data_IF_483103725049
#
_entry.id   IF_483103725049
#
_cell.length_a   1.000
_cell.length_b   1.000
_cell.length_c   1.000
_cell.angle_alpha   90.00
_cell.angle_beta   90.00
_cell.angle_gamma   90.00
#
_symmetry.space_group_name_H-M   'P 1'
#
loop_
_entity.id
_entity.type
_entity.pdbx_description
1 polymer ?
#
# COMPACT_ATOMS: atom_id res chain seq x y z
N UNK A 1 9.73 4.39 -9.72
CA UNK A 1 8.87 3.34 -9.79
C UNK A 1 7.88 3.33 -11.00
N UNK A 2 7.62 2.21 -11.56
CA UNK A 2 6.28 1.96 -12.15
C UNK A 2 5.35 1.75 -11.50
N UNK A 3 4.24 2.97 -11.42
CA UNK A 3 2.86 3.12 -10.75
C UNK A 3 1.90 1.87 -11.50
N UNK A 4 1.88 2.21 -12.59
CA UNK A 4 1.13 1.78 -14.33
C UNK A 4 1.39 0.17 -14.09
N UNK A 5 2.40 -0.33 -14.79
CA UNK A 5 2.83 -1.67 -14.53
C UNK A 5 2.74 -2.36 -13.31
N UNK A 6 3.09 -1.69 -12.37
CA UNK A 6 2.22 -2.53 -10.77
C UNK A 6 0.87 -2.85 -10.90
N UNK A 7 -0.05 -1.39 -11.25
CA UNK A 7 -1.27 -1.16 -10.85
C UNK A 7 -2.08 -2.57 -11.88
N UNK A 8 -1.50 -2.26 -12.73
CA UNK A 8 -1.80 -3.85 -14.23
C UNK A 8 -1.59 -4.78 -13.64
N UNK A 9 -0.74 -5.65 -13.00
CA UNK A 9 -0.37 -6.27 -12.39
C UNK A 9 -1.27 -7.25 -11.60
N UNK A 10 -1.57 -5.70 -10.66
CA UNK A 10 -2.42 -6.14 -9.46
C UNK A 10 -4.10 -6.11 -9.69
N UNK A 11 -4.51 -5.58 -11.03
CA UNK A 11 -5.43 -6.00 -11.93
C UNK A 11 -5.82 -7.43 -12.66
N UNK A 12 -4.37 -7.78 -13.11
CA UNK A 12 -4.62 -9.05 -13.23
C UNK A 12 -4.70 -10.12 -12.75
N UNK A 13 -4.14 -10.07 -10.89
CA UNK A 13 -4.85 -10.51 -10.01
C UNK A 13 -5.80 -10.66 -9.71
N UNK A 14 -6.19 -9.74 -9.31
CA UNK A 14 -7.79 -8.91 -8.88
C UNK A 14 -8.78 -9.98 -10.09
N UNK A 15 -8.56 -9.79 -11.26
CA UNK A 15 -9.38 -10.51 -12.57
C UNK A 15 -9.35 -11.86 -12.47
N UNK A 16 -8.08 -12.59 -11.63
CA UNK A 16 -7.70 -13.99 -11.86
C UNK A 16 -8.93 -14.49 -10.76
N UNK A 17 -8.32 -14.33 -9.66
CA UNK A 17 -8.95 -14.44 -8.20
C UNK A 17 -10.87 -14.18 -7.56
N UNK A 18 -11.00 -12.93 -8.40
CA UNK A 18 -12.37 -12.56 -8.01
C UNK A 18 -13.62 -13.60 -8.80
N UNK A 19 -14.18 -13.62 -7.94
CA UNK A 19 -15.60 -15.04 -8.10
C UNK A 19 -16.82 -14.06 -7.33
N UNK A 20 -16.72 -12.91 -7.47
CA UNK A 20 -17.82 -11.48 -6.55
C UNK A 20 -18.27 -10.54 -7.75
N UNK A 21 -19.44 -10.44 -7.69
CA UNK A 21 -19.85 -8.94 -8.29
C UNK A 21 -20.00 -8.20 -7.10
N UNK A 22 -18.65 -6.88 -8.25
CA UNK A 22 -18.57 -5.88 -6.84
C UNK A 22 -16.89 -5.02 -7.65
N UNK A 23 -16.91 -3.87 -7.33
CA UNK A 23 -15.89 -2.81 -7.64
C UNK A 23 -15.53 -2.40 -6.68
N UNK A 24 -15.79 -2.42 -5.48
CA UNK A 24 -15.37 -0.82 -4.20
C UNK A 24 -13.85 -1.96 -3.83
N UNK A 25 -13.03 -0.96 -3.63
CA UNK A 25 -11.53 -1.21 -3.36
C UNK A 25 -11.25 -0.47 -2.64
N UNK A 26 -10.78 -0.54 -1.31
CA UNK A 26 -9.87 0.32 -0.48
C UNK A 26 -8.79 -0.39 -0.22
N UNK A 27 -7.67 1.39 -0.87
CA UNK A 27 -5.99 1.49 -0.66
C UNK A 27 -5.79 1.47 1.02
N UNK A 28 -5.09 0.58 1.39
CA UNK A 28 -4.49 0.96 2.89
C UNK A 28 -3.06 1.69 2.82
N UNK A 29 -3.17 2.66 3.37
CA UNK A 29 -1.67 3.68 3.72
C UNK A 29 -1.19 3.96 1.87
N UNK A 30 -2.09 4.59 1.49
CA UNK A 30 -2.48 5.14 0.07
C UNK A 30 -1.49 6.02 -0.44
N UNK A 31 -1.07 6.59 0.90
CA UNK A 31 0.25 7.66 0.53
C UNK A 31 -0.46 8.65 -0.01
N UNK A 32 0.28 9.17 -1.24
CA UNK A 32 -0.09 10.44 -2.19
C UNK A 32 -1.34 10.01 -3.02
N UNK A 33 -1.85 8.59 -3.00
CA UNK A 33 -3.24 8.07 -3.84
C UNK A 33 -2.38 7.65 -5.06
N UNK A 34 -0.92 7.62 -5.49
CA UNK A 34 -0.54 7.31 -7.02
C UNK A 34 -1.29 5.83 -7.19
N UNK A 35 -0.99 4.80 -6.26
CA UNK A 35 -1.65 3.58 -6.86
C UNK A 35 -3.66 3.72 -7.48
N UNK A 36 -3.82 4.26 -6.52
CA UNK A 36 -5.27 5.01 -6.06
C UNK A 36 -5.95 5.53 -7.87
N UNK A 37 -4.99 6.42 -8.69
CA UNK A 37 -5.11 7.21 -9.73
C UNK A 37 -5.43 6.39 -11.13
N UNK A 38 -4.79 4.67 -10.76
CA UNK A 38 -4.74 3.58 -11.71
C UNK A 38 -5.66 3.09 -11.71
N UNK A 39 -6.47 2.55 -10.31
CA UNK A 39 -7.70 1.83 -10.61
C UNK A 39 -8.70 2.80 -10.32
N UNK A 40 -8.74 3.66 -10.42
CA UNK A 40 -10.28 4.57 -9.96
C UNK A 40 -11.19 4.61 -11.39
N UNK A 41 -10.46 4.27 -12.31
CA UNK A 41 -11.46 3.82 -13.34
C UNK A 41 -11.93 2.63 -13.60
N UNK A 42 -11.53 1.95 -12.59
CA UNK A 42 -12.43 0.30 -12.96
C UNK A 42 -13.15 -0.07 -11.44
N UNK A 43 -12.45 0.92 -10.74
CA UNK A 43 -13.50 0.54 -9.30
C UNK A 43 -14.05 1.67 -8.43
N UNK A 44 -14.87 1.50 -7.59
CA UNK A 44 -14.84 2.44 -6.49
C UNK A 44 -14.18 2.55 -5.32
N UNK A 45 -12.91 3.76 -5.54
CA UNK A 45 -11.82 3.82 -4.96
C UNK A 45 -12.13 4.19 -3.17
N UNK A 46 -11.68 3.79 -2.48
CA UNK A 46 -11.45 4.57 -1.02
C UNK A 46 -10.01 4.91 -0.88
N UNK A 47 -9.25 5.46 0.18
CA UNK A 47 -7.86 5.37 0.26
C UNK A 47 -7.96 6.02 1.71
N UNK A 48 -7.11 5.65 2.92
CA UNK A 48 -6.17 5.66 3.92
C UNK A 48 -4.72 5.22 4.18
N UNK A 49 -4.56 6.61 4.80
CA UNK A 49 -3.25 6.51 5.47
C UNK A 49 -3.51 7.07 6.88
N UNK A 50 -2.44 6.79 7.80
CA UNK A 50 -2.13 7.00 9.15
C UNK A 50 -1.63 8.68 8.89
N UNK A 51 -0.88 9.15 7.92
CA UNK A 51 -0.30 10.40 7.91
C UNK A 51 -1.49 11.82 6.82
N UNK A 52 -1.93 12.40 7.56
CA UNK A 52 -2.63 13.40 7.21
C UNK A 52 -2.60 14.22 6.30
N UNK A 53 -1.17 14.92 5.95
CA UNK A 53 -0.55 15.28 5.27
C UNK A 53 -0.58 14.71 3.71
N UNK A 54 -0.27 13.23 3.60
CA UNK A 54 -0.50 12.85 2.50
C UNK A 54 -1.72 12.40 2.14
N UNK A 55 -2.76 12.30 2.91
CA UNK A 55 -4.45 12.71 2.76
C UNK A 55 -4.79 13.75 1.72
N UNK A 56 -4.29 15.17 2.55
CA UNK A 56 -4.63 15.98 1.55
C UNK A 56 -3.89 15.88 0.18
N UNK A 57 -2.43 15.67 0.11
CA UNK A 57 -1.89 15.28 -1.59
C UNK A 57 -2.81 14.85 -2.16
N UNK A 58 -3.05 13.34 -1.74
CA UNK A 58 -3.85 12.37 -2.47
C UNK A 58 -5.23 13.07 -2.71
N UNK A 59 -5.69 13.60 -1.94
CA UNK A 59 -6.89 14.55 -1.97
C UNK A 59 -7.11 15.53 -3.34
N UNK A 60 -5.93 15.97 -3.03
CA UNK A 60 -6.17 17.36 -3.85
C UNK A 60 -5.73 16.63 -5.19
N UNK A 61 -4.88 15.88 -5.70
CA UNK A 61 -4.37 14.99 -6.72
C UNK A 61 -5.50 13.79 -7.43
N UNK A 62 -6.35 13.27 -6.67
CA UNK A 62 -7.63 13.15 -6.94
C UNK A 62 -8.81 13.57 -6.54
N UNK A 63 -9.45 14.35 -6.64
CA UNK A 63 -10.33 15.22 -6.05
C UNK A 63 -11.60 13.94 -6.36
N UNK A 64 -11.90 13.47 -7.14
CA UNK A 64 -12.71 12.73 -7.28
C UNK A 64 -13.03 11.15 -6.60
N UNK A 65 -11.78 11.15 -5.72
CA UNK A 65 -11.90 9.82 -4.71
C UNK A 65 -11.60 9.93 -3.20
N UNK A 66 -12.69 9.25 -2.71
CA UNK A 66 -12.76 9.50 -0.96
C UNK A 66 -11.49 9.29 -0.59
N UNK A 67 -10.81 10.38 0.34
CA UNK A 67 -9.90 10.03 0.98
C UNK A 67 -9.98 10.20 2.95
N UNK A 68 -9.44 9.68 3.53
CA UNK A 68 -9.61 9.99 5.08
C UNK A 68 -8.47 9.52 5.76
N UNK A 69 -7.98 10.05 6.96
CA UNK A 69 -7.26 9.82 7.86
C UNK A 69 -7.38 8.30 8.62
N UNK A 70 -6.63 7.52 8.42
CA UNK A 70 -7.00 6.31 9.49
C UNK A 70 -5.52 5.30 9.49
N UNK A 71 -5.39 4.51 10.81
CA UNK A 71 -4.73 3.78 11.60
C UNK A 71 -5.05 2.19 10.37
N UNK A 72 -4.15 1.51 9.97
CA UNK A 72 -4.88 0.43 9.50
C UNK A 72 -4.63 -0.85 10.34
N UNK A 73 -4.20 -0.24 11.53
CA UNK A 73 -4.86 -1.06 13.19
C UNK A 73 -6.00 -1.08 13.15
N UNK A 74 -6.72 -0.25 13.26
CA UNK A 74 -7.83 0.10 14.08
C UNK A 74 -9.05 0.82 13.55
N UNK A 75 -9.15 1.46 11.74
CA UNK A 75 -9.85 2.00 11.07
C UNK A 75 -10.96 1.69 11.21
N UNK A 76 -12.27 2.32 10.89
CA UNK A 76 -13.67 2.24 10.85
C UNK A 76 -14.35 2.81 9.83
N UNK A 77 -14.32 2.17 8.67
CA UNK A 77 -15.13 3.06 7.57
C UNK A 77 -16.39 3.15 7.51
N UNK A 78 -17.09 2.41 8.47
CA UNK A 78 -18.94 1.65 8.35
C UNK A 78 -19.01 1.33 6.89
N UNK A 79 -18.25 0.40 6.40
CA UNK A 79 -18.97 -0.42 5.02
C UNK A 79 -17.72 -0.98 4.64
N UNK A 80 -17.55 -2.24 3.98
CA UNK A 80 -17.11 -3.01 3.50
C UNK A 80 -16.93 -2.83 2.29
N UNK A 81 -15.79 -3.27 1.67
CA UNK A 81 -14.87 -3.28 0.13
C UNK A 81 -14.98 -5.26 -0.28
N UNK A 82 -15.00 -4.89 -1.95
CA UNK A 82 -15.01 -5.86 -2.55
C UNK A 82 -13.25 -6.63 -2.68
N UNK A 83 -12.23 -5.33 -2.42
CA UNK A 83 -11.01 -5.68 -2.44
C UNK A 83 -10.16 -4.75 -2.11
N UNK A 84 -9.67 -5.32 -0.82
CA UNK A 84 -8.39 -4.70 -0.08
C UNK A 84 -7.04 -4.32 -0.06
N UNK A 85 -6.03 -3.79 -0.47
CA UNK A 85 -4.93 -3.52 -0.80
C UNK A 85 -4.36 -2.72 0.59
N UNK A 86 -2.71 -3.68 0.41
CA UNK A 86 -2.08 -2.92 0.94
C UNK A 86 -0.56 -3.04 0.52
N UNK A 87 -0.01 -1.70 -0.48
CA UNK A 87 1.17 -1.79 -1.28
C UNK A 87 2.35 -1.02 -0.85
N UNK A 88 3.19 -0.91 -1.04
CA UNK A 88 4.34 -0.87 -1.05
C UNK A 88 5.39 -1.34 0.20
N UNK A 89 4.84 -2.10 0.71
CA UNK A 89 5.11 -2.42 2.09
C UNK A 89 5.09 -1.59 3.52
N UNK A 90 3.33 -1.20 3.19
CA UNK A 90 2.50 -0.41 3.81
C UNK A 90 2.57 -0.91 4.95
N UNK A 91 2.23 -2.35 4.93
CA UNK A 91 1.96 -3.32 6.37
C UNK A 91 3.16 -3.44 7.60
N UNK A 92 4.49 -3.33 6.87
CA UNK A 92 5.75 -2.90 8.14
C UNK A 92 5.66 -2.29 8.96
N UNK A 93 4.58 -1.24 8.71
CA UNK A 93 4.59 0.44 9.81
C UNK A 93 3.90 -0.87 11.25
N UNK A 94 3.44 -1.49 11.34
CA UNK A 94 2.51 -2.14 12.16
C UNK A 94 3.15 -2.23 13.30
N UNK A 95 4.82 -3.02 13.10
CA UNK A 95 6.45 -2.81 13.89
C UNK A 95 6.10 -4.10 14.43
N UNK A 96 4.91 -4.88 15.44
CA UNK A 96 4.68 -5.84 16.22
C UNK A 96 3.61 -6.70 15.56
N UNK A 97 3.85 -8.28 16.27
CA UNK A 97 2.94 -9.27 15.69
C UNK A 97 1.36 -8.83 15.75
N UNK A 98 1.41 -8.57 17.35
CA UNK A 98 -0.17 -8.33 17.56
C UNK A 98 -0.37 -7.03 16.88
N UNK A 99 -0.33 -6.03 16.59
CA UNK A 99 -0.34 -5.58 15.68
C UNK A 99 -0.70 -5.65 14.63
N UNK A 100 0.19 -6.25 13.62
CA UNK A 100 0.00 -7.58 12.98
C UNK A 100 -1.42 -8.29 12.62
N UNK A 101 -1.50 -9.02 13.64
CA UNK A 101 -2.92 -9.62 13.75
C UNK A 101 -4.34 -8.65 13.84
N UNK A 102 -4.04 -7.63 14.66
CA UNK A 102 -4.96 -6.67 14.69
C UNK A 102 -5.44 -6.31 13.02
N UNK A 103 -4.32 -5.88 12.50
CA UNK A 103 -4.66 -5.09 10.87
C UNK A 103 -5.25 -6.02 10.67
N UNK A 104 -4.75 -7.03 10.17
CA UNK A 104 -5.20 -8.21 9.21
C UNK A 104 -6.99 -8.37 9.92
N UNK A 105 -7.18 -8.71 10.98
CA UNK A 105 -8.46 -9.11 11.99
C UNK A 105 -9.44 -7.79 11.33
N UNK A 106 -8.82 -6.16 11.21
CA UNK A 106 -9.31 -5.17 10.94
C UNK A 106 -9.73 -5.29 9.14
N UNK A 107 -8.81 -5.69 8.38
CA UNK A 107 -8.79 -5.82 7.09
C UNK A 107 -9.88 -6.93 6.60
N UNK A 108 -9.80 -8.12 7.17
CA UNK A 108 -10.66 -8.95 7.21
C UNK A 108 -12.30 -8.55 7.95
N UNK A 109 -12.63 -8.31 8.78
CA UNK A 109 -13.90 -7.08 9.23
C UNK A 109 -14.15 -6.58 7.79
N UNK A 110 -13.54 -5.49 6.86
CA UNK A 110 -13.84 -4.62 6.10
C UNK A 110 -13.99 -5.13 4.84
N UNK A 111 -13.94 -6.28 4.54
CA UNK A 111 -13.75 -7.17 3.68
C UNK A 111 -15.33 -7.66 3.83
N UNK A 112 -16.13 -7.89 2.06
CA UNK A 112 -17.14 -8.46 1.98
C UNK A 112 -16.74 -10.36 1.76
N UNK A 113 -18.06 -11.21 2.58
CA UNK A 113 -17.59 -12.17 2.39
C UNK A 113 -17.25 -12.66 0.70
N UNK A 114 -16.34 -13.27 0.71
CA UNK A 114 -15.58 -13.77 -0.71
C UNK A 114 -14.63 -12.60 -1.72
N UNK A 115 -14.73 -11.29 -0.52
CA UNK A 115 -13.60 -10.54 -1.04
C UNK A 115 -12.15 -10.83 -1.17
N UNK A 116 -11.34 -10.07 -1.65
CA UNK A 116 -10.02 -10.15 -1.81
C UNK A 116 -8.96 -9.49 -0.87
N UNK A 117 -8.04 -10.09 -0.69
CA UNK A 117 -7.05 -8.96 0.32
C UNK A 117 -5.55 -9.32 -0.41
N UNK A 118 -5.21 -8.02 -0.82
CA UNK A 118 -3.91 -8.16 -1.40
C UNK A 118 -2.71 -7.27 -0.41
N UNK A 119 -1.84 -7.98 -0.12
CA UNK A 119 -0.73 -7.12 0.90
C UNK A 119 0.74 -7.29 -0.46
N UNK A 120 1.36 -6.34 -0.40
CA UNK A 120 2.77 -6.08 -0.61
C UNK A 120 3.48 -6.17 0.70
N UNK A 121 4.00 -7.42 0.84
CA UNK A 121 5.20 -7.69 2.45
C UNK A 121 6.02 -6.86 2.34
N UNK A 122 7.09 -6.48 3.28
CA UNK A 122 8.67 -5.82 3.12
C UNK A 122 8.78 -7.13 3.04
N UNK A 123 10.87 -6.74 3.14
CA UNK A 123 11.96 -7.80 3.37
C UNK A 123 11.55 -8.77 4.90
N UNK A 124 11.69 -10.21 4.42
CA UNK A 124 11.14 -11.11 5.08
C UNK A 124 12.93 -11.22 6.22
N UNK A 125 13.27 -11.23 7.00
CA UNK A 125 14.03 -11.82 7.86
C UNK A 125 15.13 -12.38 7.30
N UNK A 126 15.07 -13.45 6.06
CA UNK A 126 15.81 -14.32 5.43
C UNK A 126 16.30 -13.55 3.98
N UNK A 127 15.47 -12.32 3.68
CA UNK A 127 16.56 -11.36 2.24
C UNK A 127 17.04 -10.25 3.01
N UNK A 128 16.93 -10.35 4.31
CA UNK A 128 17.67 -9.16 5.02
C UNK A 128 19.40 -9.42 5.19
N UNK A 129 20.14 -8.57 4.12
CA UNK A 129 21.15 -8.57 4.25
C UNK A 129 22.54 -7.63 4.99
N UNK A 130 22.80 -7.75 6.30
CA UNK A 130 23.47 -6.66 7.21
C UNK A 130 25.01 -6.49 6.46
N UNK A 131 25.40 -5.54 6.61
CA UNK A 131 26.81 -4.90 5.97
C UNK A 131 26.89 -4.62 4.48
N UNK A 132 25.50 -4.88 4.16
CA UNK A 132 25.71 -4.73 2.15
C UNK A 132 26.25 -3.44 1.43
N UNK A 133 26.50 -2.94 1.29
CA UNK A 133 26.72 -1.51 0.61
C UNK A 133 25.57 -1.54 -0.65
N UNK A 134 24.72 -1.03 -0.45
CA UNK A 134 23.56 -0.70 -1.54
C UNK A 134 24.19 0.92 -2.60
N UNK A 135 23.51 0.88 -3.20
CA UNK A 135 24.48 2.25 -4.36
C UNK A 135 23.13 2.50 -5.60
N UNK A 136 22.87 3.73 -5.22
CA UNK A 136 22.08 4.13 -6.12
C UNK A 136 22.75 5.45 -6.89
N UNK A 137 22.77 5.16 -8.49
CA UNK A 137 23.06 6.36 -9.54
C UNK A 137 22.64 6.85 -9.99
N UNK A 138 22.33 8.73 -10.07
CA UNK A 138 21.91 9.21 -10.56
C UNK A 138 22.43 9.78 -11.86
N UNK A 139 22.67 9.90 -13.39
CA UNK A 139 23.65 10.23 -14.21
C UNK A 139 22.91 10.93 -15.22
N UNK A 140 22.49 12.37 -15.26
CA UNK A 140 21.96 13.71 -15.99
C UNK A 140 23.18 14.39 -16.57
N UNK A 141 22.77 15.20 -17.55
CA UNK A 141 24.03 16.21 -18.28
C UNK A 141 24.73 16.67 -17.17
N UNK A 142 23.93 17.53 -16.30
CA UNK A 142 24.79 18.77 -15.41
C UNK A 142 24.56 18.28 -13.94
N UNK A 143 24.13 17.08 -13.93
CA UNK A 143 24.08 16.95 -12.24
C UNK A 143 24.21 15.28 -12.37
N UNK A 144 25.70 14.51 -11.42
CA UNK A 144 25.62 13.01 -11.69
C UNK A 144 25.54 13.08 -10.09
N UNK A 145 24.53 12.11 -8.97
CA UNK A 145 24.31 11.83 -8.00
C UNK A 145 24.49 10.50 -7.65
N UNK A 146 25.17 10.25 -6.17
CA UNK A 146 25.40 8.27 -5.37
C UNK A 146 24.51 8.56 -4.39
N UNK A 147 23.76 7.89 -4.28
CA UNK A 147 23.33 7.87 -2.99
C UNK A 147 24.07 6.16 -2.36
N UNK A 148 24.86 6.16 -1.54
CA UNK A 148 24.85 5.31 -0.75
C UNK A 148 24.38 4.64 0.34
N UNK A 149 24.37 3.68 0.75
CA UNK A 149 23.47 2.87 1.77
C UNK A 149 23.87 1.72 2.85
N UNK A 150 23.95 2.03 3.93
CA UNK A 150 24.49 -0.07 4.35
C UNK A 150 23.60 -0.09 5.52
N UNK A 151 23.19 -1.29 5.52
CA UNK A 151 22.20 -1.93 6.73
C UNK A 151 22.99 -2.45 7.85
N UNK A 152 22.70 -1.84 9.00
CA UNK A 152 22.62 -2.63 10.20
C UNK A 152 21.50 -3.16 11.01
N UNK A 153 21.68 -3.75 11.74
CA UNK A 153 20.53 -4.33 13.06
C UNK A 153 20.65 -4.05 14.26
N UNK A 154 19.61 -3.30 15.03
CA UNK A 154 19.38 -2.91 16.08
C UNK A 154 18.40 -3.25 17.31
N UNK A 155 18.63 -4.19 17.91
CA UNK A 155 18.69 -5.02 18.48
C UNK A 155 18.29 -6.30 18.89
N UNK A 156 17.17 -7.53 18.66
CA UNK A 156 16.79 -8.65 18.58
C UNK A 156 15.41 -8.91 17.69
#
# INVERSE_FOLDING_TARGET
KDYETEANTIKELIKKYKDFDGNKLLDVGCGTGTHVKHFRNDFSCTGIDINDEMVEVAKSKIPDVIFAQGDMVDFNLKTNFDVILCLFSSIGYVKTYSNLEKTLKNFANHLKNGGLLIIEPWFTKSAFWVGVPGMTTYDGEDVKIARLNTTRVEGD
#
